data_IF_902940053241
#
_entry.id   IF_902940053241
#
_cell.length_a   1.000
_cell.length_b   1.000
_cell.length_c   1.000
_cell.angle_alpha   90.00
_cell.angle_beta   90.00
_cell.angle_gamma   90.00
#
_symmetry.space_group_name_H-M   'P 1'
#
loop_
_entity.id
_entity.type
_entity.pdbx_description
1 polymer ?
#
# COMPACT_ATOMS: atom_id res chain seq x y z
N UNK A 1 10.00 8.95 -2.68
CA UNK A 1 10.28 8.16 -4.04
C UNK A 1 8.64 7.70 -3.62
N UNK A 2 8.17 7.11 -5.11
CA UNK A 2 7.26 6.68 -5.58
C UNK A 2 7.57 5.59 -5.25
N UNK A 3 6.87 4.34 -4.44
CA UNK A 3 6.71 2.68 -4.08
C UNK A 3 5.49 2.31 -4.31
N UNK A 4 5.90 1.32 -4.78
CA UNK A 4 4.46 0.34 -5.18
C UNK A 4 4.41 -0.84 -4.06
N UNK A 5 3.06 -1.04 -3.34
CA UNK A 5 3.00 -2.21 -2.61
C UNK A 5 2.27 -3.33 -3.39
N UNK A 6 2.64 -3.80 -3.53
CA UNK A 6 1.99 -5.55 -4.37
C UNK A 6 1.50 -6.46 -2.59
N UNK A 7 0.13 -6.21 -2.59
CA UNK A 7 -0.48 -6.87 -1.59
C UNK A 7 -0.97 -6.02 -0.43
N UNK A 8 -1.75 -5.60 -0.31
CA UNK A 8 -3.25 -5.50 0.84
C UNK A 8 -3.45 -6.01 1.97
N UNK A 9 -2.74 -7.29 2.08
CA UNK A 9 -3.49 -7.57 3.23
C UNK A 9 -2.87 -6.54 4.96
N UNK A 10 -2.76 -7.40 5.85
CA UNK A 10 -2.35 -6.82 7.04
C UNK A 10 -1.41 -5.65 7.23
N UNK A 11 0.06 -6.52 6.92
CA UNK A 11 1.54 -5.92 6.57
C UNK A 11 1.72 -4.90 5.16
N UNK A 12 1.11 -5.46 4.14
CA UNK A 12 1.62 -4.44 3.02
C UNK A 12 0.36 -3.06 3.10
N UNK A 13 -0.49 -2.93 3.75
CA UNK A 13 -1.49 -1.98 4.21
C UNK A 13 -0.70 -1.11 5.24
N UNK A 14 -0.49 -1.70 6.14
CA UNK A 14 0.11 -1.03 7.61
C UNK A 14 1.86 -0.25 6.77
N UNK A 15 2.31 -1.30 6.03
CA UNK A 15 3.77 -0.90 5.38
C UNK A 15 3.81 0.10 4.56
N UNK A 16 2.45 0.28 3.49
CA UNK A 16 1.95 1.37 2.66
C UNK A 16 1.75 2.57 3.66
N UNK A 17 1.14 2.65 4.63
CA UNK A 17 0.27 3.90 5.24
C UNK A 17 1.58 4.59 5.73
N UNK A 18 2.82 3.75 6.56
CA UNK A 18 3.24 4.34 7.29
C UNK A 18 4.37 4.75 6.25
N UNK A 19 5.10 4.63 4.79
CA UNK A 19 5.76 4.76 3.87
C UNK A 19 5.09 5.95 3.51
N UNK A 20 3.99 5.96 3.35
CA UNK A 20 2.76 7.64 2.76
C UNK A 20 3.54 8.25 4.03
N UNK A 21 3.14 8.35 5.63
CA UNK A 21 3.32 9.37 6.40
C UNK A 21 4.74 9.68 6.24
N UNK A 22 6.04 9.24 6.08
CA UNK A 22 6.94 9.20 5.84
C UNK A 22 7.42 10.15 4.57
N UNK A 23 6.17 10.53 3.73
CA UNK A 23 6.10 11.56 2.79
C UNK A 23 7.07 10.81 1.20
N UNK A 24 6.68 9.30 1.17
CA UNK A 24 6.76 8.71 -0.20
C UNK A 24 5.25 8.82 -0.47
N UNK A 25 5.01 8.93 -2.11
CA UNK A 25 4.71 8.63 -3.07
C UNK A 25 3.43 7.24 -3.09
N UNK A 26 3.25 6.48 -2.24
CA UNK A 26 2.61 4.77 -2.02
C UNK A 26 1.57 4.98 -3.17
N UNK A 27 1.53 3.56 -3.87
CA UNK A 27 0.73 2.97 -4.77
C UNK A 27 0.27 1.88 -4.32
N UNK A 28 -0.62 1.32 -3.36
CA UNK A 28 -1.48 -0.11 -3.12
C UNK A 28 -1.74 -0.92 -4.50
N UNK A 29 -1.68 -1.85 -4.36
CA UNK A 29 -2.02 -2.72 -5.50
C UNK A 29 -2.54 -4.32 -4.51
N UNK A 30 -3.62 -4.60 -5.12
CA UNK A 30 -4.18 -6.48 -4.50
C UNK A 30 -4.69 -6.52 -5.73
N UNK A 31 -4.48 -8.06 -5.98
CA UNK A 31 -5.67 -9.05 -7.18
C UNK A 31 -7.23 -8.97 -6.62
N UNK A 32 -7.19 -9.12 -5.17
CA UNK A 32 -8.66 -9.12 -5.03
C UNK A 32 -9.27 -7.37 -4.94
N UNK A 33 -10.22 -6.91 -5.93
CA UNK A 33 -11.24 -5.74 -5.95
C UNK A 33 -11.64 -5.79 -4.31
N UNK A 34 -11.95 -6.40 -3.92
CA UNK A 34 -13.06 -6.38 -2.61
C UNK A 34 -11.80 -5.57 -1.24
N UNK A 35 -10.84 -5.74 -1.59
CA UNK A 35 -9.70 -5.08 -0.64
C UNK A 35 -9.11 -3.49 -0.97
N UNK A 36 -9.41 -3.63 -2.48
CA UNK A 36 -9.42 -1.65 -2.92
C UNK A 36 -10.91 -0.83 -3.15
N UNK A 37 -11.86 -1.25 -2.83
CA UNK A 37 -13.12 -1.08 -2.94
C UNK A 37 -13.72 0.05 -1.56
#
# INVERSE_FOLDING_TARGET
MKVTVVGTGYVGLVTGACLSEMGNHVMCLDVDPAKIQ
#
